data_IF_221130058485
#
_entry.id   IF_221130058485
#
_cell.length_a   1.000
_cell.length_b   1.000
_cell.length_c   1.000
_cell.angle_alpha   90.00
_cell.angle_beta   90.00
_cell.angle_gamma   90.00
#
_symmetry.space_group_name_H-M   'P 1'
#
loop_
_entity.id
_entity.type
_entity.pdbx_description
1 polymer ?
#
# COMPACT_ATOMS: atom_id res chain seq x y z
N UNK A 1 -4.25 -11.28 66.44
CA UNK A 1 -3.21 -12.02 67.06
C UNK A 1 -3.80 -13.63 67.09
N UNK A 2 -2.20 -14.16 67.09
CA UNK A 2 -2.07 -14.91 65.96
C UNK A 2 -2.07 -16.32 66.16
N UNK A 3 -2.30 -17.46 65.08
CA UNK A 3 -1.27 -18.03 64.18
C UNK A 3 -0.68 -19.48 64.88
N UNK A 4 -1.19 -20.31 63.99
CA UNK A 4 -0.35 -21.37 63.60
C UNK A 4 0.76 -21.66 62.76
N UNK A 5 1.72 -22.38 63.17
CA UNK A 5 2.81 -22.36 61.92
C UNK A 5 2.51 -23.62 61.38
N UNK A 6 2.73 -23.36 59.51
CA UNK A 6 2.55 -24.38 58.55
C UNK A 6 4.02 -25.18 58.71
N UNK A 7 3.83 -26.79 59.27
CA UNK A 7 4.31 -27.62 58.76
C UNK A 7 5.77 -27.34 57.37
N UNK A 8 7.41 -26.86 57.83
CA UNK A 8 8.65 -27.09 56.44
C UNK A 8 9.28 -28.27 56.86
N UNK A 9 8.73 -29.37 57.39
CA UNK A 9 9.31 -30.45 57.26
C UNK A 9 9.09 -31.24 56.87
N UNK A 10 10.53 -31.13 55.19
CA UNK A 10 11.27 -32.67 55.00
C UNK A 10 11.79 -32.36 54.12
N UNK A 11 12.18 -31.08 53.70
CA UNK A 11 13.38 -31.07 52.14
C UNK A 11 14.72 -31.05 52.97
N UNK A 12 14.91 -30.35 54.21
CA UNK A 12 15.97 -30.68 55.21
C UNK A 12 17.53 -31.91 55.06
N UNK A 13 16.69 -32.94 55.11
CA UNK A 13 17.40 -34.36 55.37
C UNK A 13 18.22 -34.22 54.27
N UNK A 14 18.42 -34.02 52.98
CA UNK A 14 18.99 -34.28 51.91
C UNK A 14 19.93 -33.29 51.86
N UNK A 15 19.86 -31.74 51.87
CA UNK A 15 21.04 -30.89 52.07
C UNK A 15 22.18 -31.27 53.31
N UNK A 16 21.89 -31.68 53.98
CA UNK A 16 22.42 -32.08 55.76
C UNK A 16 23.87 -32.83 54.89
N UNK A 17 23.32 -34.15 54.10
CA UNK A 17 23.92 -34.68 54.21
C UNK A 17 25.24 -34.53 53.17
N UNK A 18 25.00 -33.93 51.70
CA UNK A 18 25.45 -33.64 51.09
C UNK A 18 26.86 -32.28 51.35
N UNK A 19 26.89 -31.31 52.65
CA UNK A 19 27.13 -30.72 52.73
C UNK A 19 28.17 -30.85 54.16
N UNK A 20 27.97 -32.24 54.52
CA UNK A 20 28.67 -32.97 55.86
C UNK A 20 29.82 -33.52 54.51
N UNK A 21 29.37 -34.10 53.37
CA UNK A 21 30.58 -34.96 52.99
C UNK A 21 31.61 -34.20 52.13
N UNK A 22 31.25 -32.87 51.77
CA UNK A 22 31.91 -31.71 51.41
C UNK A 22 33.09 -31.24 52.11
N UNK A 23 32.92 -31.05 52.93
CA UNK A 23 34.02 -30.25 54.53
C UNK A 23 34.99 -31.70 54.38
N UNK A 24 34.77 -32.28 54.84
CA UNK A 24 36.31 -33.68 54.86
C UNK A 24 36.49 -33.61 56.29
N UNK A 25 35.33 -33.92 57.39
CA UNK A 25 35.47 -33.17 58.44
C UNK A 25 34.58 -35.11 58.97
N UNK A 26 35.93 -35.89 58.88
CA UNK A 26 35.90 -37.29 59.54
C UNK A 26 36.88 -36.66 61.32
N UNK A 27 35.91 -36.51 62.11
CA UNK A 27 36.42 -36.25 63.50
C UNK A 27 35.67 -35.30 64.66
N UNK A 28 34.20 -34.99 63.99
CA UNK A 28 33.32 -34.47 65.50
C UNK A 28 32.66 -35.22 65.46
N UNK A 29 32.82 -35.49 67.21
CA UNK A 29 32.54 -36.26 68.29
C UNK A 29 30.65 -35.53 68.59
N UNK A 30 30.18 -36.57 68.48
CA UNK A 30 28.28 -36.11 69.25
C UNK A 30 27.98 -35.14 70.21
N UNK A 31 28.54 -34.18 69.44
CA UNK A 31 28.30 -32.71 70.38
C UNK A 31 26.53 -32.29 70.04
N UNK A 32 25.97 -31.54 70.92
CA UNK A 32 24.90 -31.08 70.89
C UNK A 32 24.58 -30.11 69.79
N UNK A 33 24.27 -30.20 68.74
CA UNK A 33 24.19 -29.19 67.17
C UNK A 33 22.99 -28.72 67.12
N UNK A 34 22.71 -27.66 67.07
CA UNK A 34 21.45 -26.77 66.70
C UNK A 34 21.57 -26.06 65.46
N UNK A 35 20.53 -25.93 64.70
CA UNK A 35 20.94 -25.20 63.44
C UNK A 35 20.12 -24.08 63.76
N UNK A 36 20.91 -22.71 63.45
CA UNK A 36 20.19 -21.70 63.41
C UNK A 36 20.61 -20.75 62.16
N UNK A 37 19.35 -19.86 61.99
CA UNK A 37 19.00 -19.03 60.34
C UNK A 37 19.36 -17.66 60.99
N UNK A 38 20.29 -16.99 60.66
CA UNK A 38 20.11 -15.77 60.84
C UNK A 38 20.25 -14.78 59.79
N UNK A 39 19.31 -13.65 59.34
CA UNK A 39 18.70 -12.86 58.71
C UNK A 39 19.71 -11.57 58.86
N UNK A 40 20.48 -10.84 57.86
CA UNK A 40 21.14 -9.60 57.99
C UNK A 40 21.27 -8.70 57.10
N UNK A 41 20.16 -7.95 57.05
CA UNK A 41 20.05 -6.99 55.38
C UNK A 41 19.05 -8.18 54.79
N UNK A 42 19.79 -7.93 53.54
CA UNK A 42 19.51 -8.92 52.31
C UNK A 42 20.52 -10.48 52.61
N UNK A 43 20.83 -10.69 53.20
CA UNK A 43 21.25 -12.06 53.62
C UNK A 43 20.41 -12.90 54.80
N UNK A 44 20.17 -14.09 53.69
CA UNK A 44 19.41 -14.73 55.02
C UNK A 44 20.64 -16.54 54.55
N UNK A 45 21.68 -16.75 56.16
CA UNK A 45 22.56 -17.39 56.48
C UNK A 45 22.42 -18.55 57.07
N UNK A 46 22.38 -19.78 56.97
CA UNK A 46 22.14 -20.93 57.39
C UNK A 46 23.72 -21.58 58.35
N UNK A 47 23.30 -22.00 59.53
CA UNK A 47 24.36 -22.29 60.53
C UNK A 47 24.01 -22.94 61.30
N UNK A 48 25.24 -23.59 61.96
CA UNK A 48 25.25 -24.59 63.56
C UNK A 48 25.65 -23.86 64.57
N UNK A 49 25.37 -24.04 65.83
CA UNK A 49 25.72 -23.82 66.93
C UNK A 49 26.73 -24.39 67.36
N UNK A 50 28.44 -25.05 67.71
CA UNK A 50 28.77 -25.73 68.39
C UNK A 50 29.70 -24.92 69.61
N UNK A 51 29.53 -25.90 70.64
CA UNK A 51 29.93 -25.33 71.74
C UNK A 51 29.45 -23.69 72.02
N UNK A 52 30.45 -22.45 72.25
CA UNK A 52 30.21 -20.98 72.66
C UNK A 52 30.04 -20.56 70.97
N UNK A 53 30.02 -20.98 69.77
CA UNK A 53 30.33 -20.46 68.38
C UNK A 53 29.76 -21.13 67.34
N UNK A 54 29.26 -19.83 66.80
CA UNK A 54 28.56 -19.97 65.47
C UNK A 54 29.15 -20.35 64.52
N UNK A 55 29.12 -21.33 63.66
CA UNK A 55 29.74 -21.73 62.14
C UNK A 55 28.79 -21.64 61.05
N UNK A 56 28.70 -21.07 60.26
CA UNK A 56 28.10 -20.74 58.56
C UNK A 56 28.36 -21.36 57.94
N UNK A 57 27.57 -21.94 56.88
CA UNK A 57 27.50 -23.39 56.04
C UNK A 57 26.89 -22.82 54.82
N UNK A 58 26.50 -21.32 54.10
CA UNK A 58 26.07 -20.62 53.55
C UNK A 58 24.97 -19.55 53.67
N UNK A 59 25.52 -18.52 52.68
CA UNK A 59 24.08 -17.61 52.75
C UNK A 59 23.74 -17.06 51.26
N UNK A 60 22.10 -17.26 50.74
CA UNK A 60 21.35 -16.79 50.05
C UNK A 60 21.85 -15.50 50.02
N UNK A 61 21.68 -14.11 49.20
CA UNK A 61 21.63 -13.27 49.25
C UNK A 61 20.48 -12.83 48.31
N UNK A 62 19.65 -12.42 48.97
CA UNK A 62 18.19 -11.64 47.53
C UNK A 62 18.51 -10.36 48.07
N UNK A 63 19.11 -10.25 46.83
CA UNK A 63 18.80 -8.70 46.27
C UNK A 63 17.43 -7.87 45.92
N UNK A 64 16.37 -7.45 46.87
CA UNK A 64 15.30 -7.01 46.24
C UNK A 64 15.39 -5.91 45.24
N UNK A 65 16.69 -5.53 44.77
CA UNK A 65 17.02 -4.04 44.05
C UNK A 65 17.26 -4.83 42.95
N UNK A 66 17.90 -6.36 42.50
CA UNK A 66 18.32 -6.28 41.44
C UNK A 66 17.21 -7.31 41.16
N UNK A 67 15.94 -7.78 42.06
CA UNK A 67 14.63 -7.99 41.31
C UNK A 67 13.93 -6.37 40.83
N UNK A 68 13.57 -5.69 41.36
CA UNK A 68 13.79 -4.27 41.04
C UNK A 68 14.19 -3.60 39.83
N UNK A 69 15.44 -4.23 39.68
CA UNK A 69 16.16 -3.22 38.94
C UNK A 69 15.82 -4.25 37.27
N UNK A 70 15.28 -5.84 37.49
CA UNK A 70 15.07 -6.62 35.73
C UNK A 70 13.77 -6.18 35.67
N UNK A 71 12.67 -6.21 36.97
CA UNK A 71 11.03 -5.43 36.90
C UNK A 71 11.18 -4.20 35.65
N UNK A 72 11.89 -3.40 36.19
CA UNK A 72 12.21 -2.05 35.45
C UNK A 72 12.34 -2.00 34.17
N UNK A 73 13.78 -3.06 33.92
CA UNK A 73 14.06 -3.36 32.93
C UNK A 73 13.43 -3.55 31.75
N UNK A 74 12.37 -4.85 32.20
CA UNK A 74 11.52 -5.35 31.41
C UNK A 74 10.15 -4.77 31.08
N UNK A 75 10.10 -3.93 32.00
CA UNK A 75 9.27 -2.51 32.04
C UNK A 75 9.53 -1.15 30.67
N UNK A 76 10.36 -1.03 30.71
CA UNK A 76 11.12 -0.24 30.06
C UNK A 76 11.97 -0.85 28.48
N UNK A 77 12.25 -2.04 28.57
CA UNK A 77 11.89 -3.03 27.54
C UNK A 77 10.48 -2.79 26.16
N UNK A 78 9.88 -2.91 27.54
CA UNK A 78 7.77 -3.32 26.81
C UNK A 78 7.75 -1.83 25.82
N UNK A 79 7.89 -1.00 27.26
CA UNK A 79 7.55 0.33 26.79
C UNK A 79 8.47 1.20 25.65
N UNK A 80 9.61 0.67 25.11
CA UNK A 80 10.60 1.13 24.19
C UNK A 80 10.25 0.55 23.08
N UNK A 81 9.61 -0.81 23.22
CA UNK A 81 8.97 -1.76 22.02
C UNK A 81 7.52 -1.05 21.46
N UNK A 82 7.12 -0.69 22.67
CA UNK A 82 5.49 -0.19 22.79
C UNK A 82 5.69 0.99 21.09
N UNK A 83 6.87 2.07 21.56
CA UNK A 83 6.86 3.13 20.99
C UNK A 83 7.21 3.02 19.76
N UNK A 84 8.13 1.83 19.50
CA UNK A 84 8.75 2.16 18.04
C UNK A 84 7.50 1.66 16.97
N UNK A 85 6.43 1.17 17.79
CA UNK A 85 5.46 0.18 16.93
C UNK A 85 4.08 1.36 16.98
N UNK A 86 4.21 2.47 17.75
CA UNK A 86 2.87 3.54 17.63
C UNK A 86 2.80 4.68 16.45
N UNK A 87 4.45 4.73 15.90
CA UNK A 87 4.62 5.58 14.89
C UNK A 87 4.38 5.05 13.75
N UNK A 88 4.28 3.30 13.27
CA UNK A 88 4.58 2.68 12.24
C UNK A 88 2.84 2.53 11.95
N UNK A 89 2.08 3.17 10.49
CA UNK A 89 0.71 2.76 10.79
C UNK A 89 0.57 1.11 10.28
N UNK A 90 0.71 0.96 11.10
CA UNK A 90 1.07 -0.64 10.72
C UNK A 90 0.03 -1.51 12.30
N UNK A 91 -0.78 -2.60 11.41
CA UNK A 91 -1.36 -3.12 12.87
C UNK A 91 -0.60 -4.58 12.63
N UNK A 92 -0.02 -5.04 14.39
CA UNK A 92 0.86 -6.78 14.06
C UNK A 92 -0.54 -7.48 14.56
N UNK A 93 -0.55 -8.53 13.92
CA UNK A 93 -1.74 -9.88 14.23
C UNK A 93 -0.81 -11.21 14.43
N UNK A 94 -1.58 -12.05 15.37
CA UNK A 94 -0.86 -13.52 15.25
C UNK A 94 -2.45 -14.57 15.15
N UNK A 95 -1.65 -15.08 13.81
CA UNK A 95 -2.74 -16.12 13.63
C UNK A 95 -2.36 -17.61 13.69
N UNK A 96 -3.71 -18.63 14.14
CA UNK A 96 -3.45 -19.66 14.32
C UNK A 96 -3.80 -20.47 13.18
N UNK A 97 -3.11 -21.84 12.39
CA UNK A 97 -3.48 -22.77 11.63
C UNK A 97 -4.98 -23.10 11.59
N UNK A 98 -6.34 -22.99 11.08
CA UNK A 98 -7.69 -23.34 11.48
C UNK A 98 -8.26 -23.72 10.15
N UNK A 99 -8.15 -24.94 9.70
CA UNK A 99 -8.31 -25.16 8.05
C UNK A 99 -9.96 -25.55 8.12
N UNK A 100 -10.94 -24.60 9.18
CA UNK A 100 -11.87 -24.50 8.50
C UNK A 100 -12.37 -22.99 8.55
N UNK A 101 -11.10 -22.30 8.57
CA UNK A 101 -11.38 -20.72 7.98
C UNK A 101 -11.03 -20.06 6.44
N UNK A 102 -12.05 -19.90 5.42
CA UNK A 102 -11.48 -19.52 4.27
C UNK A 102 -10.48 -19.27 3.90
N UNK A 103 -9.40 -18.18 4.49
CA UNK A 103 -7.80 -18.20 4.55
C UNK A 103 -6.73 -19.01 5.06
N UNK A 104 -7.62 -19.98 6.36
CA UNK A 104 -6.83 -21.03 6.46
C UNK A 104 -6.22 -20.77 8.15
N UNK A 105 -6.72 -19.15 8.62
CA UNK A 105 -6.38 -18.74 9.66
C UNK A 105 -7.24 -18.43 10.65
N UNK A 106 -6.91 -18.35 11.67
CA UNK A 106 -7.76 -17.95 13.01
C UNK A 106 -6.93 -16.51 13.46
N UNK A 107 -7.73 -15.54 13.95
CA UNK A 107 -6.66 -14.40 14.39
C UNK A 107 -6.91 -14.86 15.87
N UNK A 108 -5.53 -14.94 16.42
CA UNK A 108 -6.10 -15.07 18.06
C UNK A 108 -5.64 -13.51 18.58
N UNK A 109 -4.92 -12.25 17.65
CA UNK A 109 -4.47 -11.35 18.18
C UNK A 109 -4.22 -10.20 17.17
N UNK A 110 -4.89 -9.43 17.49
CA UNK A 110 -5.03 -8.01 17.04
C UNK A 110 -4.27 -7.14 17.23
N UNK A 111 -3.71 -5.71 16.76
CA UNK A 111 -2.89 -4.98 17.57
C UNK A 111 -4.32 -3.54 17.59
N UNK A 112 -4.24 -2.73 18.09
CA UNK A 112 -5.67 -1.75 18.32
C UNK A 112 -5.72 -0.61 17.57
N UNK A 113 -4.19 -0.49 16.23
CA UNK A 113 -3.99 0.45 15.28
C UNK A 113 -5.02 -0.05 13.92
N UNK A 114 -5.26 -1.62 13.70
CA UNK A 114 -6.30 -1.87 13.24
C UNK A 114 -7.79 -0.88 12.58
N UNK A 115 -7.80 -0.29 13.94
CA UNK A 115 -9.41 0.47 13.99
C UNK A 115 -8.57 1.95 13.06
N UNK A 116 -7.58 2.14 13.07
CA UNK A 116 -7.34 3.45 11.82
C UNK A 116 -7.61 3.42 10.67
N UNK A 117 -6.37 1.79 10.20
CA UNK A 117 -6.88 1.20 9.01
C UNK A 117 -8.37 0.97 8.93
N UNK A 118 -8.85 0.16 9.30
CA UNK A 118 -10.21 -0.32 8.70
C UNK A 118 -11.62 -0.03 9.13
N UNK A 119 -11.30 0.54 10.59
CA UNK A 119 -12.48 0.86 11.24
C UNK A 119 -13.19 -0.17 12.04
N UNK A 120 -12.57 -1.33 12.16
CA UNK A 120 -12.63 -2.65 13.02
C UNK A 120 -12.26 -2.57 14.41
N UNK A 121 -12.82 -2.80 16.04
CA UNK A 121 -12.27 -3.27 16.47
C UNK A 121 -11.65 -4.44 16.68
N UNK A 122 -10.07 -4.72 16.86
CA UNK A 122 -9.79 -5.66 17.42
C UNK A 122 -10.20 -7.25 17.94
N UNK A 123 -11.27 -6.80 18.73
CA UNK A 123 -12.00 -7.61 19.44
C UNK A 123 -13.11 -8.51 18.09
N UNK A 124 -13.45 -7.48 17.39
CA UNK A 124 -14.70 -8.39 16.51
C UNK A 124 -13.80 -9.20 15.05
N UNK A 125 -12.02 -8.88 15.22
CA UNK A 125 -11.98 -9.59 14.32
C UNK A 125 -11.64 -10.85 14.57
N UNK A 126 -11.01 -10.96 16.07
CA UNK A 126 -10.90 -11.98 16.89
C UNK A 126 -12.08 -12.98 17.10
N UNK A 127 -13.12 -12.59 17.31
CA UNK A 127 -14.48 -13.06 17.76
C UNK A 127 -14.92 -14.05 16.05
N UNK A 128 -14.94 -13.48 15.10
CA UNK A 128 -15.38 -13.70 14.07
C UNK A 128 -14.08 -13.99 12.95
N UNK A 129 -13.91 -15.52 12.96
CA UNK A 129 -13.31 -16.30 11.99
C UNK A 129 -13.01 -15.60 10.62
N UNK A 130 -14.36 -15.42 10.13
CA UNK A 130 -14.74 -15.10 8.42
C UNK A 130 -14.51 -13.84 8.57
N UNK A 131 -14.26 -12.64 9.08
CA UNK A 131 -14.59 -11.30 9.03
C UNK A 131 -13.35 -10.92 8.50
N UNK A 132 -12.09 -11.30 8.46
CA UNK A 132 -11.25 -11.08 7.55
C UNK A 132 -11.26 -11.34 6.47
N UNK A 133 -11.08 -12.55 5.55
CA UNK A 133 -11.57 -13.04 4.42
C UNK A 133 -12.81 -12.18 3.84
N UNK A 134 -13.94 -11.86 4.79
CA UNK A 134 -15.07 -11.43 3.75
C UNK A 134 -15.18 -9.99 3.86
N UNK A 135 -13.75 -9.01 4.12
CA UNK A 135 -13.80 -7.81 3.87
C UNK A 135 -12.26 -7.72 3.16
N UNK A 136 -11.68 -8.74 1.88
CA UNK A 136 -10.93 -8.54 1.19
C UNK A 136 -11.95 -8.13 0.00
N UNK A 137 -11.19 -7.26 -0.78
CA UNK A 137 -12.39 -6.67 -1.95
C UNK A 137 -12.49 -7.48 -2.78
N UNK A 138 -13.59 -8.25 -3.56
CA UNK A 138 -13.94 -9.33 -4.38
C UNK A 138 -12.95 -9.45 -5.65
N UNK A 139 -12.40 -8.48 -6.27
CA UNK A 139 -11.26 -9.00 -7.10
C UNK A 139 -9.99 -9.60 -6.64
N UNK A 140 -9.63 -8.75 -5.63
CA UNK A 140 -8.28 -9.55 -4.97
C UNK A 140 -8.53 -10.85 -4.51
N UNK A 141 -9.94 -11.08 -3.29
CA UNK A 141 -10.00 -12.28 -3.08
C UNK A 141 -9.34 -13.22 -2.54
N UNK A 142 -9.62 -13.87 -4.03
CA UNK A 142 -8.91 -14.96 -4.68
C UNK A 142 -7.38 -15.73 -4.83
N UNK A 143 -7.18 -14.32 -5.07
CA UNK A 143 -5.33 -14.43 -5.29
C UNK A 143 -4.42 -14.55 -3.49
N UNK A 144 -5.50 -13.04 -2.93
CA UNK A 144 -5.21 -13.41 -1.67
C UNK A 144 -5.30 -14.45 -0.43
N UNK A 145 -6.35 -15.25 -1.39
CA UNK A 145 -6.39 -16.55 -0.14
C UNK A 145 -5.58 -17.86 -0.36
N UNK A 146 -5.56 -17.78 -1.91
CA UNK A 146 -4.56 -18.53 -2.28
C UNK A 146 -3.06 -18.18 -1.87
N UNK A 147 -2.54 -16.77 -1.59
CA UNK A 147 -1.44 -16.70 -0.81
C UNK A 147 -1.59 -17.37 0.61
N UNK A 148 -2.48 -16.85 1.64
CA UNK A 148 -2.56 -17.44 2.80
C UNK A 148 -2.75 -19.38 2.72
N UNK A 149 -3.14 -19.65 2.06
CA UNK A 149 -3.21 -21.35 1.91
C UNK A 149 -1.66 -21.93 1.42
N UNK A 150 -0.89 -20.88 0.48
CA UNK A 150 0.48 -21.22 0.48
C UNK A 150 1.19 -20.85 1.37
N UNK A 151 0.79 -20.27 2.31
CA UNK A 151 2.10 -19.71 3.44
C UNK A 151 1.54 -21.06 4.54
N UNK A 152 0.26 -20.93 4.75
CA UNK A 152 0.31 -22.21 5.46
C UNK A 152 1.02 -23.45 5.56
N UNK A 153 0.70 -23.88 4.02
CA UNK A 153 0.95 -24.92 3.58
C UNK A 153 2.43 -25.35 2.93
N UNK A 154 3.41 -24.50 3.26
CA UNK A 154 4.81 -24.33 2.81
C UNK A 154 5.47 -23.54 4.35
N UNK A 155 4.90 -23.02 5.03
CA UNK A 155 5.88 -22.22 6.02
C UNK A 155 6.92 -21.19 5.44
N UNK A 156 6.71 -20.71 4.45
CA UNK A 156 7.35 -19.61 3.28
C UNK A 156 6.93 -18.35 4.22
N UNK A 157 6.78 -17.31 3.92
CA UNK A 157 6.72 -16.33 4.28
C UNK A 157 5.52 -15.71 3.40
N UNK A 158 4.36 -15.24 4.14
CA UNK A 158 3.23 -14.86 3.59
C UNK A 158 3.83 -12.59 3.17
N UNK A 159 3.78 -12.53 1.74
CA UNK A 159 3.81 -11.55 1.02
C UNK A 159 2.93 -11.43 0.43
N UNK A 160 1.75 -10.15 0.39
CA UNK A 160 0.83 -9.86 -0.58
C UNK A 160 0.37 -8.27 -0.25
N UNK A 161 -0.03 -7.55 -1.62
CA UNK A 161 -0.65 -6.57 -1.79
C UNK A 161 -2.30 -7.05 -2.07
N UNK A 162 -2.60 -6.13 -1.45
CA UNK A 162 -4.27 -6.59 -1.71
C UNK A 162 -5.53 -5.58 -0.91
N UNK A 163 -6.37 -4.89 -2.12
CA UNK A 163 -7.53 -4.12 -1.34
C UNK A 163 -8.28 -4.91 -0.20
N UNK A 164 -8.82 -3.89 1.01
CA UNK A 164 -9.64 -4.46 1.45
C UNK A 164 -11.04 -3.05 1.87
N UNK A 165 -11.63 -3.40 2.30
CA UNK A 165 -13.27 -3.08 2.38
C UNK A 165 -12.88 -2.48 3.94
N UNK A 166 -12.96 -1.45 4.06
CA UNK A 166 -13.02 -0.40 5.64
C UNK A 166 -14.61 -0.47 6.05
N UNK A 167 -14.84 -0.45 7.15
CA UNK A 167 -15.95 -0.85 7.88
C UNK A 167 -17.05 0.53 7.18
N UNK A 168 -16.72 1.45 6.54
CA UNK A 168 -17.43 2.71 5.96
C UNK A 168 -18.31 2.30 4.64
N UNK A 169 -16.83 1.44 4.05
CA UNK A 169 -17.12 0.93 2.36
C UNK A 169 -16.00 1.40 2.00
N UNK A 170 -15.04 1.75 2.56
CA UNK A 170 -13.77 2.73 1.89
C UNK A 170 -12.90 1.85 0.96
N UNK A 171 -12.44 2.16 -0.01
CA UNK A 171 -11.34 0.62 -0.41
C UNK A 171 -9.81 1.54 0.59
N UNK A 172 -9.32 0.38 0.93
CA UNK A 172 -7.99 0.18 1.82
C UNK A 172 -7.14 -0.41 0.88
N UNK A 173 -5.71 0.15 0.20
CA UNK A 173 -4.88 -1.47 -0.14
C UNK A 173 -3.76 -1.30 1.43
N UNK A 174 -3.46 -2.46 1.59
CA UNK A 174 -2.67 -3.39 2.87
C UNK A 174 -1.69 -4.05 2.13
N UNK A 175 -0.70 -3.71 2.75
CA UNK A 175 0.34 -4.85 2.47
C UNK A 175 0.51 -5.29 3.66
N UNK A 176 0.57 -7.21 3.56
CA UNK A 176 1.11 -8.21 4.54
C UNK A 176 1.54 -8.80 4.47
N UNK A 177 2.44 -8.68 5.68
CA UNK A 177 3.58 -9.66 5.61
C UNK A 177 3.12 -10.41 7.06
N UNK A 178 3.74 -11.97 6.63
CA UNK A 178 3.90 -13.05 8.08
C UNK A 178 4.74 -13.90 7.95
N UNK A 179 4.86 -14.41 9.01
CA UNK A 179 6.10 -15.43 9.37
C UNK A 179 5.35 -16.48 10.36
N UNK A 180 5.75 -17.71 9.30
CA UNK A 180 5.35 -18.98 10.58
C UNK A 180 6.28 -18.85 11.51
N UNK A 181 5.84 -18.95 12.74
CA UNK A 181 7.10 -19.59 14.09
C UNK A 181 7.30 -20.78 14.18
N UNK A 182 8.31 -20.63 14.32
CA UNK A 182 8.41 -22.31 15.39
C UNK A 182 7.95 -22.87 16.45
N UNK A 183 7.58 -23.91 16.15
CA UNK A 183 6.10 -24.57 17.36
C UNK A 183 6.71 -24.56 18.38
N UNK A 184 6.64 -23.73 19.52
CA UNK A 184 7.12 -23.86 20.89
C UNK A 184 5.71 -24.48 22.07
N UNK A 185 4.90 -24.66 20.84
CA UNK A 185 3.35 -24.15 22.25
C UNK A 185 3.08 -26.21 21.93
N UNK A 186 2.75 -26.56 23.28
CA UNK A 186 1.94 -28.26 23.08
C UNK A 186 0.65 -28.49 22.05
N UNK A 187 0.22 -27.29 21.70
CA UNK A 187 -0.74 -27.09 21.32
C UNK A 187 -0.77 -28.01 19.71
N UNK A 188 0.51 -27.90 18.94
CA UNK A 188 0.63 -28.66 18.15
C UNK A 188 -0.24 -28.02 16.27
N UNK A 189 -0.58 -26.69 16.82
CA UNK A 189 -0.97 -25.48 16.02
C UNK A 189 0.38 -24.71 15.47
N UNK A 190 0.23 -24.77 14.04
CA UNK A 190 1.18 -23.56 13.55
C UNK A 190 0.50 -22.33 13.83
N UNK A 191 1.20 -21.41 13.79
CA UNK A 191 1.71 -20.17 14.54
C UNK A 191 1.70 -19.03 13.18
N UNK A 192 1.53 -18.09 13.05
CA UNK A 192 1.45 -16.69 12.01
C UNK A 192 1.62 -15.68 12.87
N UNK A 193 2.74 -15.00 12.69
CA UNK A 193 2.90 -13.40 13.09
C UNK A 193 3.22 -12.89 12.05
N UNK A 194 2.23 -11.65 12.14
CA UNK A 194 2.38 -10.94 10.83
C UNK A 194 2.34 -9.01 11.16
N UNK A 195 2.33 -8.77 10.11
CA UNK A 195 1.99 -7.05 10.02
C UNK A 195 1.43 -6.97 8.93
N UNK A 196 0.22 -5.55 9.23
CA UNK A 196 -0.71 -5.04 8.05
C UNK A 196 0.18 -3.90 7.82
N UNK A 197 -0.10 -3.30 6.81
CA UNK A 197 0.82 -1.82 6.46
C UNK A 197 -0.64 -1.31 5.40
N UNK A 198 -1.03 -0.49 5.91
CA UNK A 198 -1.99 0.76 5.04
C UNK A 198 -0.74 1.69 4.08
N UNK A 199 -1.05 1.19 2.33
CA UNK A 199 -0.41 1.39 1.74
C UNK A 199 -0.91 2.48 0.64
N UNK A 200 -2.14 2.88 1.17
CA UNK A 200 -3.50 3.53 0.31
C UNK A 200 -2.94 4.92 0.04
N UNK A 201 -2.25 5.60 0.64
CA UNK A 201 -1.77 6.77 -0.17
C UNK A 201 -0.52 6.82 -1.13
N UNK A 202 0.53 5.75 -0.90
CA UNK A 202 1.32 5.11 -1.92
C UNK A 202 0.76 4.73 -3.03
N UNK A 203 -0.03 4.15 -3.40
CA UNK A 203 -1.24 3.81 -4.25
C UNK A 203 -2.14 4.61 -4.93
N UNK A 204 -2.12 5.67 -4.45
CA UNK A 204 -3.31 6.74 -4.94
C UNK A 204 -2.23 7.83 -5.60
N UNK A 205 -0.97 7.61 -4.91
CA UNK A 205 0.22 8.46 -5.67
C UNK A 205 1.00 7.70 -6.82
N UNK A 206 1.43 6.92 -6.34
CA UNK A 206 1.77 5.31 -7.64
C UNK A 206 0.83 6.16 -9.05
N UNK A 207 -0.72 6.14 -8.55
CA UNK A 207 -1.92 5.44 -9.48
C UNK A 207 -1.73 7.70 -10.15
N UNK A 208 -1.46 8.74 -9.07
CA UNK A 208 -1.57 10.07 -9.66
C UNK A 208 -0.06 10.08 -10.42
N UNK A 209 0.88 10.09 -10.12
CA UNK A 209 1.78 9.67 -11.18
C UNK A 209 2.17 9.33 -12.21
N UNK A 210 1.32 7.63 -12.47
CA UNK A 210 0.70 7.14 -14.19
C UNK A 210 -0.54 8.62 -15.04
N UNK A 211 -0.94 9.12 -13.98
CA UNK A 211 -1.97 9.51 -14.65
C UNK A 211 -1.60 11.42 -15.21
N UNK A 212 -0.66 11.97 -13.86
CA UNK A 212 0.23 12.73 -14.80
C UNK A 212 1.23 12.53 -15.58
N UNK A 213 1.75 11.77 -15.42
CA UNK A 213 2.77 10.73 -16.50
C UNK A 213 2.30 11.24 -17.61
N UNK A 214 0.66 10.34 -18.39
CA UNK A 214 -0.39 10.06 -19.76
C UNK A 214 -1.46 11.21 -19.88
N UNK A 215 -1.62 12.23 -19.13
CA UNK A 215 -2.63 13.58 -19.32
C UNK A 215 -2.19 14.41 -19.24
N UNK A 216 -2.55 15.60 -20.03
CA UNK A 216 -2.29 16.75 -19.86
C UNK A 216 -2.89 17.67 -18.50
N UNK A 217 -2.20 18.27 -17.82
CA UNK A 217 -2.52 18.99 -16.75
C UNK A 217 -3.62 20.28 -16.39
N UNK A 218 -3.74 20.48 -17.48
CA UNK A 218 -4.62 21.65 -17.77
C UNK A 218 -5.48 21.12 -18.10
N UNK A 219 -6.20 20.51 -19.48
CA UNK A 219 -7.26 20.21 -20.07
C UNK A 219 -7.37 18.31 -19.49
N UNK A 220 -6.62 17.79 -18.86
CA UNK A 220 -7.10 16.40 -18.22
C UNK A 220 -6.99 15.47 -19.63
N UNK A 221 -6.92 16.14 -21.06
CA UNK A 221 -6.98 15.22 -21.77
C UNK A 221 -5.60 14.16 -22.36
N UNK A 222 -5.50 13.15 -22.74
CA UNK A 222 -4.65 12.54 -23.12
C UNK A 222 -3.36 13.14 -23.50
N UNK A 223 -2.26 13.04 -23.08
CA UNK A 223 -0.85 13.92 -23.50
C UNK A 223 -0.05 13.16 -24.94
N UNK A 224 1.01 13.29 -25.22
CA UNK A 224 1.54 13.61 -26.67
C UNK A 224 2.24 11.55 -26.39
N UNK A 225 2.23 11.15 -25.13
CA UNK A 225 3.15 10.15 -24.83
C UNK A 225 1.90 8.71 -24.75
N UNK A 226 0.58 9.26 -24.24
CA UNK A 226 -0.13 8.58 -24.31
C UNK A 226 -1.48 8.21 -25.71
N UNK A 227 -1.01 9.35 -26.35
CA UNK A 227 -1.51 9.39 -28.07
C UNK A 227 -1.00 8.25 -28.47
N UNK A 228 0.53 8.84 -28.50
CA UNK A 228 1.36 7.58 -29.66
C UNK A 228 0.69 6.23 -29.08
N UNK A 229 0.92 5.72 -27.98
CA UNK A 229 0.54 4.62 -27.38
C UNK A 229 -0.86 4.09 -27.74
N UNK A 230 -1.87 5.02 -27.74
CA UNK A 230 -3.54 4.56 -28.89
C UNK A 230 -2.69 4.26 -30.20
N UNK A 231 -1.74 5.06 -31.03
CA UNK A 231 -1.93 5.28 -32.47
C UNK A 231 -1.40 3.83 -32.69
N UNK A 232 -0.11 3.45 -31.70
CA UNK A 232 0.47 2.30 -32.19
C UNK A 232 -0.42 1.18 -32.33
N UNK A 233 -1.48 0.90 -31.20
CA UNK A 233 -2.44 0.20 -30.56
C UNK A 233 -3.50 -0.33 -31.58
N UNK A 234 -3.65 0.72 -32.34
CA UNK A 234 -4.65 0.90 -33.28
C UNK A 234 -3.92 0.56 -34.50
N UNK A 235 -2.73 0.71 -35.23
CA UNK A 235 -2.51 -0.10 -36.01
C UNK A 235 -2.05 -1.47 -36.12
N UNK A 236 -1.66 -1.76 -35.18
CA UNK A 236 -1.91 -3.45 -34.38
C UNK A 236 -2.79 -3.92 -34.97
N UNK A 237 -3.70 -3.55 -34.38
CA UNK A 237 -5.30 -3.99 -34.77
C UNK A 237 -5.86 -3.75 -36.16
N UNK A 238 -5.43 -2.79 -36.85
CA UNK A 238 -5.77 -2.60 -38.44
C UNK A 238 -5.66 -3.48 -38.98
N UNK A 239 -4.70 -4.53 -38.94
CA UNK A 239 -4.18 -5.68 -39.80
C UNK A 239 -5.41 -6.41 -39.77
N UNK A 240 -6.40 -6.56 -38.91
CA UNK A 240 -7.35 -7.62 -38.58
C UNK A 240 -9.27 -6.68 -38.97
N UNK A 241 -9.09 -5.60 -39.60
CA UNK A 241 -10.70 -4.99 -39.53
C UNK A 241 -10.55 -4.00 -41.11
N UNK A 242 -11.90 -4.13 -41.13
CA UNK A 242 -12.23 -4.17 -42.66
C UNK A 242 -11.64 -2.38 -42.84
N UNK A 243 -11.69 -1.43 -42.03
CA UNK A 243 -11.69 0.31 -41.58
C UNK A 243 -10.25 0.21 -41.85
N UNK A 244 -9.93 1.82 -41.87
CA UNK A 244 -8.46 2.10 -41.29
C UNK A 244 -8.04 3.44 -40.60
N UNK A 245 -7.26 3.80 -39.56
CA UNK A 245 -6.90 4.50 -39.04
C UNK A 245 -6.97 5.58 -38.89
N UNK A 246 -7.05 7.47 -38.55
CA UNK A 246 -6.93 8.34 -38.84
C UNK A 246 -6.52 8.98 -37.81
N UNK A 247 -5.46 10.10 -37.97
CA UNK A 247 -4.80 10.73 -37.26
C UNK A 247 -5.12 12.69 -37.50
N UNK A 248 -5.46 13.01 -36.40
CA UNK A 248 -5.81 14.85 -37.25
C UNK A 248 -4.88 15.39 -35.71
N UNK A 249 -4.28 16.57 -36.59
CA UNK A 249 -4.01 17.35 -35.87
C UNK A 249 -4.54 18.46 -36.09
N UNK A 250 -4.39 19.51 -34.92
CA UNK A 250 -5.55 20.82 -34.70
C UNK A 250 -4.77 21.80 -34.15
N UNK A 251 -4.33 22.25 -34.86
CA UNK A 251 -3.80 23.84 -33.76
C UNK A 251 -4.96 25.12 -33.38
N UNK A 252 -4.65 25.53 -32.68
CA UNK A 252 -5.46 27.00 -32.81
C UNK A 252 -5.11 28.12 -33.39
N UNK A 253 -5.87 28.76 -34.18
CA UNK A 253 -5.08 30.00 -35.40
C UNK A 253 -5.05 31.35 -34.49
N UNK A 254 -4.09 31.45 -34.44
CA UNK A 254 -3.69 33.07 -33.99
C UNK A 254 -3.80 33.04 -32.14
N UNK A 255 -3.85 32.00 -32.14
CA UNK A 255 -3.97 31.63 -30.41
C UNK A 255 -2.75 32.50 -29.32
N UNK A 256 -2.13 32.62 -29.88
CA UNK A 256 -1.03 33.49 -29.31
C UNK A 256 -1.68 34.81 -29.43
N UNK A 257 -2.18 35.34 -29.91
CA UNK A 257 -2.98 36.70 -29.89
C UNK A 257 -3.90 36.81 -28.88
N UNK A 258 -5.09 35.75 -28.51
CA UNK A 258 -5.54 35.72 -27.43
C UNK A 258 -4.93 35.82 -26.58
N UNK A 259 -3.87 34.98 -26.25
CA UNK A 259 -2.58 35.29 -24.30
C UNK A 259 -2.69 36.58 -24.55
N UNK A 260 -2.09 37.23 -25.96
CA UNK A 260 -1.12 38.52 -25.70
C UNK A 260 -2.49 40.00 -25.07
N UNK A 261 -3.64 39.52 -25.79
CA UNK A 261 -4.83 39.97 -25.14
C UNK A 261 -5.91 40.14 -24.28
N UNK A 262 -5.81 38.94 -23.79
CA UNK A 262 -6.38 38.37 -22.12
C UNK A 262 -5.83 37.67 -21.27
N UNK A 263 -5.02 37.71 -21.65
CA UNK A 263 -3.80 37.34 -20.75
C UNK A 263 -3.35 35.32 -20.64
N UNK A 264 -2.69 34.74 -19.96
CA UNK A 264 -2.64 33.53 -20.02
C UNK A 264 -3.89 32.54 -19.51
N UNK A 265 -4.17 32.61 -18.07
CA UNK A 265 -5.64 32.25 -17.33
C UNK A 265 -6.46 32.53 -18.30
N UNK A 266 -6.86 33.46 -19.16
CA UNK A 266 -8.13 33.47 -19.89
C UNK A 266 -7.06 32.44 -21.81
N UNK A 267 -6.41 32.63 -21.91
CA UNK A 267 -5.76 31.27 -23.22
C UNK A 267 -6.35 29.74 -22.23
N UNK A 268 -5.84 29.64 -21.33
CA UNK A 268 -6.01 28.53 -20.37
C UNK A 268 -7.24 27.98 -19.99
N UNK A 269 -8.49 28.93 -20.08
CA UNK A 269 -9.83 28.51 -20.34
C UNK A 269 -10.08 28.40 -21.37
N UNK A 270 -9.85 28.95 -22.57
CA UNK A 270 -9.73 28.66 -24.00
C UNK A 270 -9.50 27.50 -24.25
N UNK A 271 -8.07 26.55 -23.49
CA UNK A 271 -7.94 25.22 -24.35
C UNK A 271 -8.57 24.54 -23.40
N UNK A 272 -9.06 24.82 -22.07
CA UNK A 272 -10.10 23.66 -21.27
C UNK A 272 -11.71 23.57 -22.42
N UNK A 273 -12.15 24.93 -22.76
CA UNK A 273 -12.99 24.82 -23.41
C UNK A 273 -12.74 24.05 -25.06
N UNK A 274 -12.15 24.15 -25.63
CA UNK A 274 -11.40 23.24 -26.57
C UNK A 274 -11.70 22.07 -26.77
N UNK A 275 -10.85 21.92 -25.75
CA UNK A 275 -11.05 20.49 -25.05
C UNK A 275 -11.92 19.79 -25.10
N UNK A 276 -13.10 20.44 -24.20
CA UNK A 276 -14.27 19.80 -24.28
C UNK A 276 -15.02 19.85 -25.01
N UNK A 277 -15.16 20.75 -26.19
CA UNK A 277 -15.52 20.61 -27.52
C UNK A 277 -14.79 19.52 -28.09
N UNK A 278 -13.39 19.17 -28.25
CA UNK A 278 -12.78 17.95 -29.47
C UNK A 278 -13.75 17.25 -28.68
N UNK A 279 -13.38 16.81 -27.21
CA UNK A 279 -14.10 15.23 -26.97
C UNK A 279 -15.34 14.88 -27.12
N UNK A 280 -16.29 15.99 -27.44
CA UNK A 280 -17.60 16.26 -27.62
C UNK A 280 -18.37 16.10 -29.33
N UNK A 281 -16.87 16.66 -30.20
CA UNK A 281 -16.92 16.25 -31.15
C UNK A 281 -16.24 15.40 -31.58
N UNK A 282 -16.17 13.63 -31.12
CA UNK A 282 -15.76 12.51 -31.69
C UNK A 282 -16.44 11.25 -30.57
N UNK A 283 -16.33 10.17 -31.28
CA UNK A 283 -16.96 9.11 -30.62
C UNK A 283 -16.03 9.02 -29.31
N UNK A 284 -16.87 7.59 -28.47
CA UNK A 284 -16.56 7.35 -27.35
C UNK A 284 -14.82 6.65 -27.35
N UNK A 285 -15.14 5.93 -28.54
CA UNK A 285 -13.72 5.16 -28.77
C UNK A 285 -12.50 6.12 -29.65
N UNK A 286 -13.13 7.35 -29.96
CA UNK A 286 -12.12 8.63 -30.50
C UNK A 286 -10.93 8.68 -29.44
N UNK A 287 -9.75 9.46 -29.61
CA UNK A 287 -9.19 9.60 -28.81
C UNK A 287 -8.73 11.03 -28.97
N UNK A 288 -8.70 11.89 -27.86
CA UNK A 288 -8.58 12.82 -27.76
C UNK A 288 -7.10 13.79 -27.11
N UNK A 289 -6.02 14.03 -27.62
CA UNK A 289 -4.82 14.93 -26.60
C UNK A 289 -4.21 15.76 -27.30
N UNK A 290 -3.96 16.61 -25.89
CA UNK A 290 -2.92 17.62 -26.53
C UNK A 290 -1.52 17.47 -26.23
N UNK A 291 -1.05 17.95 -27.28
CA UNK A 291 -0.18 17.83 -27.60
C UNK A 291 1.38 18.97 -27.09
N UNK A 292 0.74 20.02 -27.30
CA UNK A 292 1.42 21.07 -26.59
C UNK A 292 0.94 22.29 -26.64
N UNK A 293 1.02 23.21 -25.76
CA UNK A 293 0.32 24.97 -26.64
C UNK A 293 -0.78 24.81 -26.55
N UNK A 294 -1.11 25.01 -28.30
CA UNK A 294 -2.20 25.19 -28.55
C UNK A 294 -2.77 23.95 -29.79
N UNK A 295 -2.02 22.79 -29.74
CA UNK A 295 -1.72 21.99 -30.33
C UNK A 295 -3.17 20.54 -30.14
N UNK A 296 -3.50 20.25 -30.90
CA UNK A 296 -4.27 18.84 -29.94
C UNK A 296 -4.05 17.64 -30.98
N UNK A 297 -4.15 16.91 -30.83
CA UNK A 297 -4.08 15.31 -31.54
C UNK A 297 -5.16 14.71 -31.51
N UNK A 298 -5.83 13.93 -32.70
CA UNK A 298 -7.23 13.32 -32.18
C UNK A 298 -6.86 12.02 -33.08
N UNK A 299 -7.20 10.77 -32.45
CA UNK A 299 -6.90 9.68 -32.84
C UNK A 299 -8.41 9.16 -33.32
N UNK A 300 -8.95 8.78 -34.59
CA UNK A 300 -9.87 8.16 -35.27
C UNK A 300 -9.46 6.55 -35.37
N UNK A 301 -9.92 5.96 -33.95
CA UNK A 301 -9.93 4.17 -34.61
C UNK A 301 -10.36 3.66 -35.08
N UNK A 302 -11.40 4.13 -35.76
CA UNK A 302 -11.60 3.24 -37.04
C UNK A 302 -12.42 4.09 -37.96
N UNK A 303 -11.81 4.48 -39.28
CA UNK A 303 -12.65 5.10 -40.47
C UNK A 303 -13.11 4.23 -41.80
N UNK A 304 -13.84 4.69 -42.11
CA UNK A 304 -14.05 3.72 -43.63
C UNK A 304 -13.21 4.42 -44.48
N UNK A 305 -13.10 5.55 -44.89
CA UNK A 305 -12.07 6.14 -45.53
C UNK A 305 -11.62 7.70 -45.64
N UNK A 306 -10.78 8.24 -46.56
CA UNK A 306 -11.06 9.59 -46.03
C UNK A 306 -11.74 11.17 -45.99
N UNK A 307 -13.08 10.51 -46.62
CA UNK A 307 -14.47 11.23 -46.77
C UNK A 307 -15.32 11.31 -44.94
N UNK A 308 -14.86 9.80 -44.59
CA UNK A 308 -15.15 9.79 -42.54
C UNK A 308 -14.56 10.72 -41.95
N UNK A 309 -13.26 10.92 -42.37
CA UNK A 309 -12.27 11.55 -41.45
C UNK A 309 -12.23 13.07 -42.05
N UNK A 310 -12.34 13.34 -42.90
CA UNK A 310 -12.96 14.97 -43.33
C UNK A 310 -14.02 15.10 -43.02
N UNK A 311 -15.40 14.33 -43.10
CA UNK A 311 -16.60 14.85 -42.21
C UNK A 311 -16.47 15.20 -41.06
N UNK A 312 -15.39 14.38 -40.41
CA UNK A 312 -15.08 14.53 -38.39
C UNK A 312 -14.65 16.03 -38.25
N UNK A 313 -13.49 15.96 -39.38
CA UNK A 313 -12.35 17.32 -39.18
C UNK A 313 -13.56 18.71 -39.70
N UNK A 314 -14.47 18.43 -40.64
CA UNK A 314 -15.46 19.99 -40.62
C UNK A 314 -16.30 19.84 -39.65
N UNK A 315 -16.69 18.92 -38.59
CA UNK A 315 -17.15 18.46 -37.67
C UNK A 315 -16.69 19.32 -36.80
N UNK A 316 -15.50 19.41 -36.11
CA UNK A 316 -14.56 19.83 -35.51
C UNK A 316 -14.12 21.12 -35.47
N UNK A 317 -14.26 21.59 -36.96
CA UNK A 317 -13.95 23.14 -37.24
C UNK A 317 -15.15 24.06 -36.90
N UNK A 318 -16.37 23.02 -37.02
CA UNK A 318 -17.61 23.71 -36.71
C UNK A 318 -17.77 23.98 -35.17
N UNK A 319 -17.35 23.06 -34.54
CA UNK A 319 -17.64 23.59 -33.15
C UNK A 319 -15.96 24.19 -32.20
N UNK A 320 -15.00 24.48 -32.90
CA UNK A 320 -14.23 25.46 -32.75
C UNK A 320 -14.69 26.83 -32.77
N UNK A 321 -15.72 27.20 -33.79
CA UNK A 321 -15.96 28.60 -34.29
C UNK A 321 -16.95 29.22 -33.18
N UNK A 322 -17.76 28.27 -32.21
CA UNK A 322 -18.59 28.35 -31.09
C UNK A 322 -18.38 29.62 -30.39
N UNK A 323 -18.58 30.80 -30.43
CA UNK A 323 -18.05 32.00 -29.16
C UNK A 323 -17.79 30.83 -27.86
N UNK A 324 -17.00 31.32 -27.30
CA UNK A 324 -16.47 30.96 -26.05
C UNK A 324 -16.81 32.17 -24.97
N UNK A 325 -17.60 31.97 -24.22
CA UNK A 325 -17.56 33.06 -22.86
C UNK A 325 -16.18 33.32 -21.90
N UNK A 326 -16.17 34.24 -22.11
CA UNK A 326 -14.50 34.56 -21.56
C UNK A 326 -14.95 36.07 -20.65
N UNK A 327 -14.91 36.06 -19.36
CA UNK A 327 -14.49 37.41 -18.75
C UNK A 327 -15.70 38.56 -19.28
N UNK A 328 -16.84 38.17 -19.80
CA UNK A 328 -17.87 38.86 -20.24
C UNK A 328 -17.72 39.50 -21.92
N UNK A 329 -16.94 38.65 -22.54
CA UNK A 329 -16.62 38.89 -23.87
C UNK A 329 -17.05 37.13 -24.30
N UNK A 330 -17.30 37.37 -25.95
CA UNK A 330 -17.33 36.28 -26.45
C UNK A 330 -16.13 36.35 -27.57
N UNK A 331 -15.30 35.07 -27.43
CA UNK A 331 -13.76 34.93 -28.32
C UNK A 331 -14.29 33.95 -29.03
N UNK A 332 -13.68 34.06 -30.21
CA UNK A 332 -14.44 32.80 -31.35
C UNK A 332 -12.53 32.40 -31.67
N UNK A 333 -12.34 31.47 -31.96
CA UNK A 333 -10.86 30.78 -32.50
C UNK A 333 -11.56 29.70 -33.27
N UNK A 334 -10.43 29.85 -34.30
CA UNK A 334 -10.52 29.18 -35.70
C UNK A 334 -9.38 28.04 -35.25
N UNK A 335 -9.36 27.09 -36.19
CA UNK A 335 -8.32 25.69 -36.41
C UNK A 335 -8.00 25.01 -37.26
N UNK A 336 -6.76 25.23 -37.53
CA UNK A 336 -5.87 24.52 -39.06
C UNK A 336 -6.20 23.20 -38.61
N UNK A 337 -6.35 22.14 -39.53
CA UNK A 337 -6.61 20.50 -39.37
C UNK A 337 -5.39 19.89 -40.84
N UNK A 338 -4.62 18.86 -39.87
CA UNK A 338 -3.97 18.21 -40.87
C UNK A 338 -5.18 17.43 -40.80
N UNK A 339 -4.92 15.93 -41.48
CA UNK A 339 -5.72 14.74 -41.77
C UNK A 339 -4.43 13.56 -42.28
N UNK A 340 -4.38 12.70 -41.72
CA UNK A 340 -3.46 11.46 -42.04
C UNK A 340 -3.71 10.65 -42.17
N UNK A 341 -3.88 9.64 -42.70
CA UNK A 341 -4.88 8.09 -42.81
C UNK A 341 -3.61 7.06 -43.39
N UNK A 342 -3.86 5.64 -42.47
CA UNK A 342 -3.18 4.70 -42.53
C UNK A 342 -3.98 3.78 -43.83
N UNK A 343 -3.23 4.35 -44.66
CA UNK A 343 -3.44 4.24 -46.41
C UNK A 343 -2.42 2.74 -46.56
N UNK A 344 -1.70 2.51 -45.96
CA UNK A 344 -0.57 1.45 -46.64
C UNK A 344 -0.34 -0.04 -45.22
N UNK A 345 -0.12 -0.54 -45.33
CA UNK A 345 -0.07 -1.72 -44.49
C UNK A 345 1.13 -1.78 -43.82
N UNK A 346 1.51 -1.31 -43.99
CA UNK A 346 3.24 -0.76 -43.61
C UNK A 346 3.22 0.91 -42.94
N UNK A 347 2.00 1.34 -42.70
CA UNK A 347 2.13 2.27 -42.15
C UNK A 347 2.60 2.98 -40.91
N UNK A 348 3.78 3.76 -40.29
CA UNK A 348 4.07 4.05 -38.75
C UNK A 348 3.35 4.97 -38.18
N UNK A 349 3.43 4.77 -36.80
CA UNK A 349 2.98 5.91 -35.97
C UNK A 349 3.38 6.88 -36.84
N UNK A 350 5.08 7.22 -36.68
CA UNK A 350 5.90 8.21 -36.99
C UNK A 350 5.69 8.83 -38.69
N UNK A 351 5.10 8.22 -39.36
CA UNK A 351 4.66 8.39 -40.93
C UNK A 351 3.53 9.48 -40.52
N UNK A 352 2.44 8.73 -39.84
CA UNK A 352 1.01 9.52 -39.83
C UNK A 352 1.16 10.78 -39.07
N UNK A 353 1.69 10.61 -38.01
CA UNK A 353 2.55 11.73 -37.03
C UNK A 353 3.02 12.71 -38.27
N UNK A 354 4.24 12.35 -38.87
CA UNK A 354 4.80 13.22 -39.71
C UNK A 354 3.70 14.44 -40.73
N UNK A 355 2.86 12.94 -41.82
CA UNK A 355 1.90 13.40 -42.40
C UNK A 355 0.84 14.73 -41.89
N UNK A 356 0.51 14.60 -40.84
CA UNK A 356 -0.72 15.07 -40.09
C UNK A 356 -0.01 16.53 -39.72
N UNK A 357 1.02 16.98 -39.87
CA UNK A 357 1.91 17.56 -39.05
C UNK A 357 1.71 18.29 -40.45
N UNK A 358 2.44 17.81 -41.75
CA UNK A 358 2.44 18.89 -42.21
C UNK A 358 1.29 19.05 -43.28
N UNK A 359 0.28 18.43 -43.18
CA UNK A 359 -0.79 18.75 -43.44
C UNK A 359 -1.31 19.93 -43.04
N UNK A 360 -1.42 20.20 -41.41
CA UNK A 360 -1.92 21.41 -40.92
C UNK A 360 -0.97 22.35 -40.69
N UNK A 361 0.25 21.95 -41.45
CA UNK A 361 0.80 23.29 -41.68
C UNK A 361 0.60 23.70 -42.98
N UNK A 362 0.32 23.26 -44.07
CA UNK A 362 -0.49 23.20 -45.14
C UNK A 362 -1.68 24.50 -45.13
N UNK A 363 -2.35 23.51 -44.34
CA UNK A 363 -4.23 24.13 -44.10
C UNK A 363 -3.82 25.61 -43.28
N UNK A 364 -2.72 26.09 -42.39
CA UNK A 364 -2.06 27.10 -41.93
C UNK A 364 -1.92 27.81 -42.83
N UNK A 365 -1.00 28.09 -43.53
CA UNK A 365 -0.61 28.31 -45.17
C UNK A 365 -1.42 29.18 -46.19
N UNK A 366 -2.91 27.78 -46.12
CA UNK A 366 -3.76 28.04 -47.18
C UNK A 366 -4.56 29.14 -46.43
N UNK A 367 -4.43 29.77 -45.94
CA UNK A 367 -5.09 30.83 -45.19
C UNK A 367 -6.05 30.31 -43.49
N UNK A 368 -5.85 29.46 -43.26
CA UNK A 368 -6.25 29.03 -41.77
C UNK A 368 -8.06 28.31 -41.95
N UNK A 369 -8.22 28.58 -40.73
CA UNK A 369 -9.51 27.88 -39.93
C UNK A 369 -10.12 26.39 -41.05
N UNK A 370 -9.07 25.68 -41.80
CA UNK A 370 -9.46 24.85 -42.51
C UNK A 370 -8.71 23.31 -42.07
N UNK A 371 -8.74 22.38 -43.23
CA UNK A 371 -8.54 21.49 -42.60
C UNK A 371 -7.67 21.03 -44.77
N UNK A 372 -6.04 20.29 -44.19
CA UNK A 372 -5.86 20.22 -45.56
C UNK A 372 -5.23 18.06 -45.37
#
# INVERSE_FOLDING_TARGET
MPGGPPVVGLFGGALVLVALSLVGLDGIGTGDTRPVLIAIGDVVAFGFILGSGVVLVGGLRISAEALERRTREVEEAGSRLQVLVEHVPAAVYIDLADPEVSDGGRLAYMSPQISGILGYRPEELVSDPELWPSRIHPDDRAAAISAYEAHWRTGEPLRAEYRMLARDGTEVWVRDEAYGMPDDTQSGRQLSQGLLIDITDRKRLESKLIHDALHDPLTGLANRVLLRDHLERALARQSRSAGTVALLFVDLDDFKRVNDSYGHAAGDQILCAVADRLVGAVRADDVVARQSGDEFGILLGLVRDADEAITSAERILRELRRPIPLGGHLVVVGGSIGIALATESETTAEDLLTQADAAMYAAKADGKDRHA
#
